data_IF_689772122001
#
_entry.id   IF_689772122001
#
_cell.length_a   1.000
_cell.length_b   1.000
_cell.length_c   1.000
_cell.angle_alpha   90.00
_cell.angle_beta   90.00
_cell.angle_gamma   90.00
#
_symmetry.space_group_name_H-M   'P 1'
#
loop_
_entity.id
_entity.type
_entity.pdbx_description
1 polymer ?
#
# COMPACT_ATOMS: atom_id res chain seq x y z
N UNK A 1 3.66 -11.75 1.83
CA UNK A 1 3.83 -11.89 3.41
C UNK A 1 3.93 -10.68 3.92
N UNK A 2 5.04 -9.92 4.03
CA UNK A 2 5.55 -8.74 4.90
C UNK A 2 4.22 -7.95 4.85
N UNK A 3 3.65 -7.34 3.80
CA UNK A 3 2.23 -6.42 4.17
C UNK A 3 1.01 -6.90 4.58
N UNK A 4 0.79 -8.27 4.67
CA UNK A 4 -0.61 -8.77 5.22
C UNK A 4 0.15 -9.02 6.65
N UNK A 5 1.25 -9.35 6.83
CA UNK A 5 1.71 -9.29 8.21
C UNK A 5 1.26 -8.24 9.09
N UNK A 6 1.94 -6.61 8.24
CA UNK A 6 1.39 -5.03 8.88
C UNK A 6 -0.05 -4.71 9.00
N UNK A 7 -0.73 -5.62 7.96
CA UNK A 7 -2.25 -5.22 8.18
C UNK A 7 -2.81 -5.77 9.36
N UNK A 8 -2.68 -6.92 10.04
CA UNK A 8 -2.92 -7.29 11.20
C UNK A 8 -2.57 -7.01 12.52
N UNK A 9 -0.88 -6.47 12.35
CA UNK A 9 -0.52 -5.73 13.24
C UNK A 9 -0.50 -4.19 13.63
N UNK A 10 -1.70 -3.49 12.74
CA UNK A 10 -2.50 -2.63 12.90
C UNK A 10 -3.61 -2.81 13.24
N UNK A 11 -4.53 -3.90 13.50
CA UNK A 11 -5.49 -4.47 13.86
C UNK A 11 -6.78 -4.33 13.05
N UNK A 12 -5.74 -4.51 11.64
CA UNK A 12 -6.84 -4.99 10.20
C UNK A 12 -6.80 -6.16 10.26
N UNK A 13 -8.00 -6.83 9.59
CA UNK A 13 -8.06 -7.98 8.65
C UNK A 13 -7.01 -8.44 8.21
N UNK A 14 -6.89 -9.75 8.04
CA UNK A 14 -5.91 -10.60 7.30
C UNK A 14 -6.33 -10.69 5.45
N UNK A 15 -5.57 -9.56 4.70
CA UNK A 15 -6.12 -9.56 3.58
C UNK A 15 -5.84 -10.78 3.11
N UNK A 16 -7.45 -11.38 2.00
CA UNK A 16 -7.31 -12.17 1.46
C UNK A 16 -6.46 -12.07 -0.06
N UNK A 17 -5.91 -11.10 -0.83
CA UNK A 17 -5.14 -10.80 -1.65
C UNK A 17 -4.10 -9.36 -1.18
N UNK A 18 -2.88 -9.46 -1.68
CA UNK A 18 -1.67 -8.30 -1.25
C UNK A 18 -1.43 -8.72 -3.65
N UNK A 19 -1.20 -7.60 -4.26
CA UNK A 19 -0.63 -7.21 -5.33
C UNK A 19 0.00 -6.22 -5.09
N UNK A 20 1.62 -6.09 -5.66
CA UNK A 20 2.68 -4.99 -5.73
C UNK A 20 2.06 -4.53 -6.69
N UNK A 21 1.93 -3.36 -7.74
CA UNK A 21 1.95 -2.77 -8.38
C UNK A 21 2.96 -1.97 -8.84
N UNK A 22 3.83 -2.77 -9.83
CA UNK A 22 5.25 -1.95 -10.19
C UNK A 22 4.75 -0.05 -10.94
N UNK A 23 3.18 -0.06 -11.04
CA UNK A 23 3.05 0.87 -11.91
C UNK A 23 1.82 1.83 -11.64
N UNK A 24 0.95 3.13 -12.14
CA UNK A 24 -0.04 3.41 -11.70
C UNK A 24 -1.04 2.70 -11.22
N UNK A 25 -1.64 2.87 -10.04
CA UNK A 25 -2.70 2.00 -9.17
C UNK A 25 -4.02 3.37 -8.98
N UNK A 26 -3.61 4.07 -9.10
CA UNK A 26 -4.72 5.16 -8.91
C UNK A 26 -4.91 6.33 -10.02
N UNK A 27 -5.67 6.97 -10.55
CA UNK A 27 -6.13 8.33 -11.74
C UNK A 27 -5.17 9.16 -10.56
N UNK A 28 -4.20 10.32 -11.33
CA UNK A 28 -3.50 11.52 -10.31
C UNK A 28 -2.18 10.71 -9.88
N UNK A 29 -1.90 9.23 -9.51
CA UNK A 29 -1.18 9.09 -9.34
C UNK A 29 0.20 8.83 -9.89
N UNK A 30 1.69 8.86 -9.69
CA UNK A 30 2.66 8.91 -9.94
C UNK A 30 3.22 7.42 -9.62
N UNK A 31 4.20 6.61 -10.53
CA UNK A 31 5.19 5.86 -10.94
C UNK A 31 5.98 5.38 -9.70
N UNK A 32 6.37 4.47 -8.86
CA UNK A 32 6.86 4.45 -7.62
C UNK A 32 8.54 4.56 -8.00
N UNK A 33 9.17 4.14 -9.40
CA UNK A 33 10.22 4.38 -9.44
C UNK A 33 10.98 5.62 -9.85
N UNK A 34 10.33 7.05 -9.48
CA UNK A 34 10.37 7.94 -9.65
C UNK A 34 10.86 8.98 -8.02
N UNK A 35 10.76 8.04 -7.50
CA UNK A 35 10.75 8.16 -6.05
C UNK A 35 11.95 7.42 -5.36
N UNK A 36 12.88 8.02 -4.89
CA UNK A 36 13.65 7.17 -4.17
C UNK A 36 13.14 6.33 -2.78
N UNK A 37 14.14 5.07 -2.60
CA UNK A 37 13.88 4.41 -1.41
C UNK A 37 13.96 5.05 0.16
N UNK A 38 12.82 4.66 0.89
CA UNK A 38 13.19 4.94 2.20
C UNK A 38 13.23 4.28 3.43
N UNK A 39 13.90 4.74 3.92
CA UNK A 39 14.24 5.90 4.55
C UNK A 39 15.55 6.66 3.66
N UNK A 40 15.29 7.62 3.24
CA UNK A 40 16.14 8.13 2.58
C UNK A 40 18.15 8.48 3.67
N UNK A 41 17.93 8.40 4.32
CA UNK A 41 19.78 8.28 5.60
C UNK A 41 20.00 6.62 5.14
N UNK A 42 21.51 6.31 4.59
CA UNK A 42 22.10 6.05 3.96
C UNK A 42 22.72 4.74 5.03
N UNK A 43 22.63 4.98 6.32
CA UNK A 43 22.89 4.24 7.42
C UNK A 43 21.57 3.11 7.96
N UNK A 44 20.66 3.23 7.43
CA UNK A 44 19.14 2.39 7.66
C UNK A 44 18.92 1.86 6.73
N UNK A 45 18.52 0.70 6.67
CA UNK A 45 17.96 -0.18 5.92
C UNK A 45 16.95 0.19 4.62
N UNK A 46 17.32 0.48 3.71
CA UNK A 46 16.57 1.35 2.63
C UNK A 46 15.42 -0.14 1.82
N UNK A 47 14.42 0.41 1.76
CA UNK A 47 12.95 0.27 1.01
C UNK A 47 12.82 0.21 -0.09
N UNK A 48 12.91 -0.21 -1.26
CA UNK A 48 11.84 0.01 -2.69
C UNK A 48 10.36 0.84 -2.07
N UNK A 49 9.74 1.47 -3.02
CA UNK A 49 8.65 1.89 -2.91
C UNK A 49 7.93 1.37 -3.97
N UNK A 50 6.31 0.92 -3.45
CA UNK A 50 5.63 0.68 -4.55
C UNK A 50 4.72 0.61 -3.87
N UNK A 51 3.30 0.72 -5.11
CA UNK A 51 2.04 0.61 -5.06
C UNK A 51 1.53 -0.33 -4.39
N UNK A 52 0.40 -0.98 -3.43
CA UNK A 52 -0.25 -2.07 -3.20
C UNK A 52 -1.69 -2.01 -3.32
N UNK A 53 -2.40 -3.31 -4.31
CA UNK A 53 -3.98 -3.07 -3.50
C UNK A 53 -3.62 -4.93 -2.73
N UNK A 54 -5.01 -4.01 -1.93
CA UNK A 54 -5.42 -4.77 -1.02
C UNK A 54 -6.71 -5.35 -1.00
N UNK A 55 -6.95 -6.53 -0.81
CA UNK A 55 -8.26 -6.98 -1.19
C UNK A 55 -8.72 -7.71 0.26
N UNK A 56 -9.72 -7.98 1.04
CA UNK A 56 -10.19 -7.90 1.91
C UNK A 56 -11.25 -8.79 1.95
N UNK A 57 -11.76 -10.09 2.48
CA UNK A 57 -12.80 -10.37 2.41
C UNK A 57 -14.27 -9.79 3.32
N UNK A 58 -13.58 -9.05 4.54
CA UNK A 58 -14.62 -8.03 5.38
C UNK A 58 -14.19 -6.75 4.99
N UNK A 59 -15.59 -5.54 4.93
CA UNK A 59 -15.04 -4.39 4.67
C UNK A 59 -14.34 -3.66 5.79
N UNK A 60 -13.25 -3.26 5.31
CA UNK A 60 -12.32 -2.34 6.25
C UNK A 60 -12.45 -0.77 6.24
N UNK A 61 -13.00 -0.04 7.20
CA UNK A 61 -13.38 1.45 7.10
C UNK A 61 -11.47 2.33 7.49
N UNK A 62 -11.82 3.22 6.74
CA UNK A 62 -10.40 3.83 5.84
C UNK A 62 -10.28 5.49 6.91
N UNK A 63 -9.16 6.10 6.54
CA UNK A 63 -7.93 5.43 5.70
C UNK A 63 -7.24 4.78 5.96
N UNK A 64 -6.41 3.65 5.52
CA UNK A 64 -5.75 3.04 5.84
C UNK A 64 -4.18 3.07 5.41
N UNK A 65 -3.19 2.65 7.12
CA UNK A 65 -1.89 3.46 6.99
C UNK A 65 -0.81 2.61 6.87
N UNK A 66 -0.24 1.81 5.93
CA UNK A 66 0.86 1.05 6.53
C UNK A 66 2.38 1.06 5.99
N UNK A 67 3.68 0.33 6.72
CA UNK A 67 4.75 0.37 6.44
C UNK A 67 5.48 1.36 7.07
N UNK A 68 6.89 1.52 6.77
CA UNK A 68 7.61 2.08 7.47
C UNK A 68 7.66 3.61 7.18
N UNK A 69 7.47 4.03 6.11
CA UNK A 69 6.98 5.49 5.73
C UNK A 69 5.64 5.68 5.90
N UNK A 70 4.81 5.80 7.05
CA UNK A 70 3.27 5.70 7.49
C UNK A 70 3.18 7.36 7.75
N UNK A 71 4.34 7.76 8.37
CA UNK A 71 4.27 8.88 9.41
C UNK A 71 5.33 10.08 8.15
N UNK A 72 5.35 9.51 7.05
CA UNK A 72 5.66 10.52 6.34
C UNK A 72 5.25 10.88 4.66
N UNK A 73 3.91 10.88 4.84
CA UNK A 73 3.42 10.91 3.91
C UNK A 73 3.45 9.70 2.93
N UNK A 74 3.53 8.74 3.15
CA UNK A 74 4.00 7.19 2.37
C UNK A 74 2.93 6.18 2.98
N UNK A 75 2.37 5.01 2.17
CA UNK A 75 1.63 3.97 2.29
C UNK A 75 0.34 4.53 2.54
N UNK A 76 -0.45 5.58 2.68
CA UNK A 76 -1.54 5.69 2.49
C UNK A 76 -2.70 5.18 1.58
N UNK A 77 -3.30 4.31 1.96
CA UNK A 77 -4.20 3.75 1.21
C UNK A 77 -5.50 4.29 1.26
N UNK A 78 -6.35 4.68 -0.02
CA UNK A 78 -7.67 4.89 -0.34
C UNK A 78 -9.10 3.63 -0.40
N UNK A 79 -9.54 3.58 -0.28
CA UNK A 79 -10.99 2.77 -0.90
C UNK A 79 -10.86 2.62 -2.33
N UNK A 80 -10.67 1.84 -3.00
CA UNK A 80 -10.82 1.71 -4.22
C UNK A 80 -12.63 0.53 -4.14
N UNK A 81 -13.67 1.02 -4.81
CA UNK A 81 -15.41 0.47 -5.10
C UNK A 81 -14.28 -0.58 -5.72
N UNK A 82 -15.24 -1.59 -5.77
CA UNK A 82 -14.80 -2.96 -6.98
C UNK A 82 -15.29 -2.32 -8.02
N UNK A 83 -15.43 -1.32 -8.82
CA UNK A 83 -15.90 -1.42 -10.17
C UNK A 83 -16.40 -2.36 -10.56
N UNK A 84 -17.51 -2.84 -10.54
CA UNK A 84 -18.42 -3.77 -11.69
C UNK A 84 -17.39 -3.36 -12.96
N UNK A 85 -17.08 -4.21 -13.67
CA UNK A 85 -16.25 -4.00 -15.12
C UNK A 85 -17.31 -4.08 -16.27
N UNK A 86 -18.40 -2.87 -16.27
CA UNK A 86 -19.21 -2.83 -17.42
C UNK A 86 -18.29 -3.20 -18.12
N UNK A 87 -18.60 -3.87 -19.24
CA UNK A 87 -18.40 -3.97 -21.40
C UNK A 87 -17.16 -3.62 -21.22
#
# INVERSE_FOLDING_TARGET
EIISRACVRVGLPQPAKVTAVPTIALRGAQKPRYYGPFPREADRTRRALTHAILEFEEPVLGPVLLGAGRYSGLGLFRPVRSEAHDG
#
